data_IF_988701039372
#
_entry.id   IF_988701039372
#
_cell.length_a   1.000
_cell.length_b   1.000
_cell.length_c   1.000
_cell.angle_alpha   90.00
_cell.angle_beta   90.00
_cell.angle_gamma   90.00
#
_symmetry.space_group_name_H-M   'P 1'
#
loop_
_entity.id
_entity.type
_entity.pdbx_description
1 polymer ?
#
# COMPACT_ATOMS: atom_id res chain seq x y z
N UNK A 1 5.04 11.58 -18.56
CA UNK A 1 4.94 11.84 -17.13
C UNK A 1 3.59 11.53 -17.09
N UNK A 2 3.60 10.87 -16.05
CA UNK A 2 2.22 10.06 -15.24
C UNK A 2 1.98 10.99 -14.31
N UNK A 3 0.98 12.32 -13.96
CA UNK A 3 0.82 12.90 -13.24
C UNK A 3 -0.75 12.34 -11.83
N UNK A 4 0.00 11.51 -11.39
CA UNK A 4 -0.50 11.55 -10.15
C UNK A 4 -0.53 12.75 -9.23
N UNK A 5 -1.55 13.29 -8.77
CA UNK A 5 -1.14 14.43 -7.57
C UNK A 5 -0.88 13.97 -6.16
N UNK A 6 -0.06 14.81 -5.66
CA UNK A 6 0.11 14.15 -4.87
C UNK A 6 0.42 15.14 -3.07
N UNK A 7 0.21 15.07 -1.93
CA UNK A 7 0.47 15.74 -1.25
C UNK A 7 1.34 15.23 -0.27
N UNK A 8 2.84 15.81 0.28
CA UNK A 8 3.89 15.52 1.04
C UNK A 8 4.19 16.38 2.43
N UNK A 9 5.19 15.38 3.26
CA UNK A 9 5.51 15.93 4.44
C UNK A 9 6.82 15.39 4.40
N UNK A 10 7.72 16.69 4.28
CA UNK A 10 9.42 16.27 4.64
C UNK A 10 9.84 15.91 5.40
N UNK A 11 10.90 15.10 5.73
CA UNK A 11 10.98 14.14 6.68
C UNK A 11 11.52 15.68 8.24
N UNK A 12 11.18 14.91 9.65
CA UNK A 12 11.77 15.99 10.39
C UNK A 12 12.63 15.69 11.20
N UNK A 13 13.58 14.68 10.29
CA UNK A 13 14.57 14.81 10.86
C UNK A 13 16.02 14.58 10.11
N UNK A 14 16.83 15.35 8.81
CA UNK A 14 17.22 15.02 8.09
C UNK A 14 18.58 14.13 8.41
N UNK A 15 19.45 13.54 7.75
CA UNK A 15 20.56 12.84 7.59
C UNK A 15 21.44 13.15 6.29
N UNK A 16 22.53 12.78 6.11
CA UNK A 16 23.83 12.89 5.13
C UNK A 16 22.98 12.26 3.69
N UNK A 17 22.27 11.19 3.91
CA UNK A 17 21.49 10.19 2.70
C UNK A 17 20.18 10.73 2.38
N UNK A 18 19.93 10.13 1.79
CA UNK A 18 18.34 10.37 0.69
C UNK A 18 17.67 9.98 1.81
N UNK A 19 16.12 10.34 2.25
CA UNK A 19 15.16 10.02 3.29
C UNK A 19 14.45 8.39 2.76
N UNK A 20 14.50 7.63 3.63
CA UNK A 20 13.43 6.87 3.32
C UNK A 20 11.66 7.13 3.23
N UNK A 21 10.82 6.57 2.20
CA UNK A 21 9.98 6.82 1.34
C UNK A 21 8.93 5.71 1.92
N UNK A 22 8.27 6.81 2.60
CA UNK A 22 6.34 5.94 2.13
C UNK A 22 5.51 7.10 1.88
N UNK A 23 5.19 5.97 0.46
CA UNK A 23 4.29 6.15 -0.05
C UNK A 23 3.11 5.83 0.50
N UNK A 24 1.46 6.58 0.77
CA UNK A 24 0.04 6.25 1.18
C UNK A 24 -0.43 5.76 -0.54
N UNK A 25 -1.29 4.91 -0.52
CA UNK A 25 -1.96 4.91 -1.29
C UNK A 25 -4.24 4.68 -0.45
N UNK A 26 -4.89 5.52 -1.00
CA UNK A 26 -5.92 5.45 -0.15
C UNK A 26 -7.10 4.47 -0.84
N UNK A 27 -7.94 4.64 -0.39
CA UNK A 27 -9.18 3.57 -0.69
C UNK A 27 -10.03 3.97 -2.00
N UNK A 28 -11.18 3.41 -2.17
CA UNK A 28 -12.67 3.80 -3.30
C UNK A 28 -12.83 5.03 -2.25
N UNK A 29 -13.41 6.01 -3.18
CA UNK A 29 -13.74 7.20 -2.96
C UNK A 29 -13.22 8.20 -2.13
N UNK A 30 -12.12 8.07 -1.23
CA UNK A 30 -11.47 8.77 -0.55
C UNK A 30 -10.60 9.88 -1.13
N UNK A 31 -9.44 10.40 -1.27
CA UNK A 31 -8.62 11.21 -1.60
C UNK A 31 -7.11 11.32 -0.80
N UNK A 32 -6.34 11.75 -1.40
CA UNK A 32 -4.63 11.92 -0.98
C UNK A 32 -4.64 12.74 0.85
N UNK A 33 -5.96 13.18 1.29
CA UNK A 33 -5.46 13.85 2.66
C UNK A 33 -6.19 12.45 3.55
N UNK A 34 -6.84 11.68 3.14
CA UNK A 34 -7.42 10.36 3.86
C UNK A 34 -6.67 9.65 4.79
N UNK A 35 -5.36 9.59 4.13
CA UNK A 35 -4.51 9.07 5.19
C UNK A 35 -3.22 9.45 5.42
N UNK A 36 -3.32 10.70 5.27
CA UNK A 36 -2.07 11.80 5.47
C UNK A 36 -1.92 12.17 7.22
N UNK A 37 -2.53 11.81 8.23
CA UNK A 37 -2.54 11.72 9.40
C UNK A 37 -1.87 10.88 9.68
N UNK A 38 -1.78 9.88 9.04
CA UNK A 38 -0.72 8.67 9.30
C UNK A 38 0.73 9.06 9.55
N UNK A 39 0.83 10.06 8.82
CA UNK A 39 2.34 10.82 9.02
C UNK A 39 3.12 11.49 9.75
N UNK A 40 1.66 12.00 11.12
CA UNK A 40 1.91 12.18 12.49
C UNK A 40 3.11 10.59 13.26
N UNK A 41 2.81 9.75 13.07
CA UNK A 41 3.15 8.24 13.83
C UNK A 41 4.26 7.68 13.23
N UNK A 42 4.40 8.15 11.84
CA UNK A 42 5.99 7.43 11.16
C UNK A 42 7.05 8.44 11.90
N UNK A 43 8.10 7.69 11.69
CA UNK A 43 9.67 8.23 12.40
C UNK A 43 9.72 8.80 11.32
N UNK A 44 10.51 9.96 12.14
CA UNK A 44 10.57 11.48 11.47
C UNK A 44 11.74 11.33 10.67
N UNK A 45 12.47 10.63 10.12
CA UNK A 45 13.42 10.11 9.04
C UNK A 45 12.18 9.81 7.59
N UNK A 46 10.97 9.57 7.73
CA UNK A 46 10.38 9.21 6.21
C UNK A 46 10.10 10.35 5.89
N UNK A 47 10.48 10.21 4.53
CA UNK A 47 9.34 11.46 3.59
C UNK A 47 8.58 10.73 3.39
N UNK A 48 6.88 11.47 3.70
CA UNK A 48 6.00 10.69 3.62
C UNK A 48 5.19 11.30 2.02
N UNK A 49 4.43 10.89 1.31
CA UNK A 49 3.92 10.98 0.20
C UNK A 49 2.83 10.61 0.16
N UNK A 50 1.88 11.46 0.23
CA UNK A 50 0.29 10.49 -0.35
C UNK A 50 -0.62 10.62 -1.66
N UNK A 51 -1.24 9.94 -2.43
CA UNK A 51 -0.71 9.82 -3.83
C UNK A 51 -2.59 9.56 -3.95
N UNK A 52 -3.18 11.23 -4.94
CA UNK A 52 -4.68 11.01 -5.43
C UNK A 52 -4.41 9.78 -6.59
N UNK A 53 -5.45 9.23 -6.36
CA UNK A 53 -6.08 8.00 -7.26
C UNK A 53 -6.44 9.04 -8.69
N UNK A 54 -6.22 8.26 -9.96
CA UNK A 54 -6.42 9.02 -11.28
C UNK A 54 -7.55 8.87 -11.20
N UNK A 55 -8.43 8.30 -10.89
CA UNK A 55 -10.06 8.50 -11.69
C UNK A 55 -11.04 9.28 -10.49
N UNK A 56 -11.79 10.47 -10.88
CA UNK A 56 -12.18 11.19 -10.06
C UNK A 56 -13.89 10.70 -9.93
N UNK A 57 -14.19 10.88 -8.62
CA UNK A 57 -15.96 10.54 -8.25
C UNK A 57 -16.60 11.67 -7.74
N UNK A 58 -17.74 11.57 -7.91
CA UNK A 58 -18.68 12.19 -7.01
C UNK A 58 -18.69 12.95 -5.89
N UNK A 59 -18.91 14.20 -5.28
CA UNK A 59 -18.34 14.50 -4.16
C UNK A 59 -16.90 14.82 -3.40
N UNK A 60 -15.96 14.99 -4.65
CA UNK A 60 -14.25 15.30 -4.16
C UNK A 60 -13.47 13.61 -4.34
N UNK A 61 -14.31 12.63 -4.23
CA UNK A 61 -13.42 11.24 -4.02
C UNK A 61 -12.91 10.92 -5.43
N UNK A 62 -12.08 9.86 -5.09
CA UNK A 62 -11.17 9.22 -6.04
C UNK A 62 -10.95 7.83 -6.08
N UNK A 63 -10.50 6.95 -7.42
CA UNK A 63 -10.33 5.82 -7.06
C UNK A 63 -9.19 5.30 -8.13
N UNK A 64 -8.94 4.43 -7.69
CA UNK A 64 -7.45 3.89 -8.23
C UNK A 64 -8.35 2.77 -9.77
N UNK A 65 -9.04 2.28 -9.72
CA UNK A 65 -10.41 1.46 -10.34
C UNK A 65 -11.66 1.56 -10.66
N UNK A 66 -12.39 1.43 -11.06
CA UNK A 66 -14.01 1.41 -11.20
C UNK A 66 -14.39 0.17 -10.75
N UNK A 67 -15.27 0.45 -9.97
CA UNK A 67 -16.17 -0.68 -9.02
C UNK A 67 -17.34 -1.11 -10.06
N UNK A 68 -17.88 -2.49 -10.42
CA UNK A 68 -19.02 -2.12 -11.21
C UNK A 68 -20.14 -3.02 -9.87
N UNK A 69 -21.10 -3.78 -9.88
CA UNK A 69 -21.62 -4.89 -9.40
C UNK A 69 -23.24 -3.87 -8.76
N UNK A 70 -23.85 -4.49 -7.59
CA UNK A 70 -25.09 -4.09 -7.04
C UNK A 70 -24.01 -3.14 -5.36
N UNK A 71 -25.19 -2.44 -4.88
CA UNK A 71 -24.93 -2.13 -3.36
C UNK A 71 -25.16 -3.63 -2.10
N UNK A 72 -23.85 -3.36 -1.92
CA UNK A 72 -23.44 -4.55 -0.81
C UNK A 72 -22.70 -5.97 -1.68
N UNK A 73 -22.67 -5.95 -2.73
CA UNK A 73 -21.52 -6.64 -3.76
C UNK A 73 -20.73 -6.15 -4.71
N UNK A 74 -19.90 -4.94 -4.70
CA UNK A 74 -18.91 -4.17 -5.34
C UNK A 74 -18.11 -5.39 -6.14
N UNK A 75 -17.62 -5.57 -7.47
CA UNK A 75 -17.06 -6.18 -8.34
C UNK A 75 -16.02 -5.14 -9.48
N UNK A 76 -14.60 -5.44 -8.48
CA UNK A 76 -13.52 -4.77 -9.92
C UNK A 76 -13.94 -4.96 -10.94
N UNK A 77 -13.95 -3.86 -11.70
CA UNK A 77 -13.32 -3.89 -13.45
C UNK A 77 -11.77 -4.31 -13.37
N UNK A 78 -11.92 -5.53 -14.25
CA UNK A 78 -10.27 -6.04 -14.46
C UNK A 78 -9.45 -5.07 -15.34
N UNK A 79 -9.89 -4.48 -15.77
CA UNK A 79 -9.56 -3.36 -17.15
C UNK A 79 -8.78 -2.59 -16.33
N UNK A 80 -9.53 -1.60 -15.79
CA UNK A 80 -9.12 0.02 -15.28
C UNK A 80 -8.33 -0.87 -14.12
N UNK A 81 -8.17 -2.11 -13.26
CA UNK A 81 -7.59 -2.18 -11.94
C UNK A 81 -6.64 -2.64 -12.78
N UNK A 82 -6.13 -3.68 -13.83
CA UNK A 82 -4.69 -3.81 -14.70
C UNK A 82 -4.01 -2.33 -14.99
N UNK A 83 -4.61 -1.57 -15.47
CA UNK A 83 -4.46 0.05 -15.57
C UNK A 83 -3.97 0.80 -14.44
N UNK A 84 -4.30 0.39 -13.81
CA UNK A 84 -4.36 0.91 -11.92
C UNK A 84 -2.70 0.46 -11.60
N UNK A 85 -2.43 -0.72 -11.74
CA UNK A 85 -1.51 -1.26 -11.54
C UNK A 85 -0.28 -0.71 -12.24
N UNK A 86 -0.18 -0.95 -13.38
CA UNK A 86 0.93 -0.32 -14.26
C UNK A 86 0.93 1.05 -14.36
N UNK A 87 -0.21 1.95 -13.80
CA UNK A 87 0.06 3.65 -13.63
C UNK A 87 1.03 3.82 -12.43
N UNK A 88 0.56 3.04 -11.50
CA UNK A 88 1.43 2.77 -9.65
C UNK A 88 2.80 2.13 -10.09
N UNK A 89 3.24 1.24 -11.22
CA UNK A 89 4.26 0.91 -11.07
C UNK A 89 5.06 1.59 -11.53
N UNK A 90 4.60 2.67 -12.74
CA UNK A 90 5.43 3.86 -13.46
C UNK A 90 6.00 4.71 -12.30
N UNK A 91 4.57 5.02 -11.24
CA UNK A 91 4.94 6.34 -10.04
C UNK A 91 5.34 6.03 -9.51
N UNK A 92 5.34 4.73 -8.86
CA UNK A 92 6.60 4.25 -8.01
C UNK A 92 7.96 4.34 -7.82
N UNK A 93 8.14 3.91 -9.54
CA UNK A 93 9.56 3.36 -9.60
C UNK A 93 10.37 4.97 -9.87
N UNK A 94 9.63 6.08 -10.58
CA UNK A 94 9.70 7.48 -10.80
C UNK A 94 9.90 8.52 -9.71
N UNK A 95 9.09 8.14 -8.84
CA UNK A 95 8.84 8.98 -7.35
C UNK A 95 10.39 9.43 -6.25
N UNK A 96 10.78 8.59 -6.60
CA UNK A 96 12.53 8.64 -5.68
C UNK A 96 13.33 9.76 -6.24
N UNK A 97 13.08 9.50 -7.67
CA UNK A 97 14.41 10.40 -8.32
C UNK A 97 13.85 11.99 -8.59
N UNK A 98 12.18 11.99 -8.41
CA UNK A 98 11.84 13.07 -8.69
C UNK A 98 12.09 14.05 -7.29
N UNK A 99 11.47 12.97 -5.85
CA UNK A 99 11.73 13.66 -4.89
C UNK A 99 13.08 13.81 -4.02
N UNK A 100 13.90 13.23 -4.42
CA UNK A 100 15.47 12.57 -3.97
C UNK A 100 15.08 11.95 -2.55
N UNK A 101 14.60 11.14 -2.40
CA UNK A 101 14.54 10.10 -1.77
C UNK A 101 15.30 8.85 -2.20
N UNK A 102 15.60 7.61 -0.79
CA UNK A 102 16.49 6.66 -1.36
C UNK A 102 15.41 5.38 -2.60
N UNK A 103 15.54 5.05 -3.40
CA UNK A 103 14.90 4.04 -4.02
C UNK A 103 15.18 2.95 -3.61
N UNK A 104 15.76 2.50 -2.96
CA UNK A 104 15.69 0.92 -1.91
C UNK A 104 15.10 1.07 -1.17
N UNK A 105 14.67 2.03 -0.18
CA UNK A 105 13.78 2.58 0.29
C UNK A 105 12.31 3.08 0.79
N UNK A 106 11.68 2.72 -0.38
CA UNK A 106 10.30 2.83 -0.42
C UNK A 106 9.77 1.83 -0.27
N UNK A 107 8.55 2.43 0.98
CA UNK A 107 7.84 1.61 1.91
C UNK A 107 6.20 1.83 0.91
N UNK A 108 5.12 0.87 0.99
CA UNK A 108 3.91 1.26 0.23
C UNK A 108 2.97 0.63 1.74
N UNK A 109 2.46 2.16 2.34
CA UNK A 109 0.95 1.94 2.87
C UNK A 109 -0.12 1.91 2.40
N UNK A 110 -1.17 0.70 1.81
CA UNK A 110 -2.39 0.94 1.17
C UNK A 110 -3.19 0.71 1.93
N UNK A 111 -4.54 1.20 1.74
CA UNK A 111 -6.01 0.74 2.58
C UNK A 111 -6.96 0.74 1.11
N UNK A 112 -7.89 -0.25 1.30
CA UNK A 112 -8.64 -1.10 0.87
C UNK A 112 -8.18 -1.22 -0.68
N UNK A 113 -8.55 -0.39 -2.10
CA UNK A 113 -7.98 0.06 -3.19
C UNK A 113 -6.54 -0.46 -2.83
N UNK A 114 -5.96 0.59 -2.06
CA UNK A 114 -4.46 1.14 -2.15
C UNK A 114 -3.84 -0.14 -1.80
N UNK A 115 -4.18 -1.07 -0.88
CA UNK A 115 -3.61 -2.17 -0.42
C UNK A 115 -3.81 -3.45 -1.38
N UNK A 116 -4.84 -3.37 -2.50
CA UNK A 116 -4.59 -4.88 -3.23
C UNK A 116 -3.56 -3.90 -4.31
N UNK A 117 -3.49 -2.72 -4.84
CA UNK A 117 -2.27 -2.15 -5.61
C UNK A 117 -1.45 -2.47 -4.79
N UNK A 118 -0.98 -2.10 -3.94
CA UNK A 118 0.85 -2.36 -3.01
C UNK A 118 1.00 -3.78 -3.15
N UNK A 119 -0.58 -4.82 -3.24
CA UNK A 119 0.50 -6.34 -3.23
C UNK A 119 0.64 -6.20 -4.57
N UNK A 120 0.05 -5.98 -5.35
CA UNK A 120 0.24 -6.14 -6.55
C UNK A 120 1.20 -5.57 -6.91
N UNK A 121 1.66 -4.73 -6.88
CA UNK A 121 3.33 -3.64 -7.10
C UNK A 121 4.20 -4.98 -6.27
N UNK A 122 4.20 -5.73 -5.48
CA UNK A 122 4.80 -6.46 -5.02
C UNK A 122 5.48 -7.58 -5.75
N UNK A 123 4.89 -8.37 -6.41
CA UNK A 123 5.18 -9.36 -7.43
C UNK A 123 5.64 -8.97 -8.86
N UNK A 124 5.13 -7.34 -8.94
CA UNK A 124 5.46 -6.94 -10.26
C UNK A 124 7.07 -5.96 -10.25
N UNK A 125 6.79 -5.38 -9.02
CA UNK A 125 8.27 -4.60 -9.32
C UNK A 125 8.95 -4.72 -8.16
N UNK A 126 9.13 -5.42 -7.32
CA UNK A 126 9.32 -6.12 -5.91
C UNK A 126 10.79 -5.82 -5.90
N UNK A 127 11.98 -5.13 -7.06
CA UNK A 127 13.19 -4.35 -7.10
C UNK A 127 13.31 -2.97 -6.41
N UNK A 128 11.99 -2.25 -6.49
CA UNK A 128 11.42 -0.95 -6.24
C UNK A 128 10.96 -0.96 -4.66
N UNK A 129 10.83 -1.59 -3.78
CA UNK A 129 9.65 -2.24 -2.50
C UNK A 129 10.55 -2.38 -1.80
N UNK A 130 10.82 -1.71 -0.73
CA UNK A 130 11.74 -1.93 0.48
C UNK A 130 10.42 -2.77 1.43
N UNK A 131 9.66 -2.55 1.22
CA UNK A 131 7.95 -3.66 2.30
C UNK A 131 7.01 -3.23 2.04
N UNK A 132 6.13 -3.67 2.66
CA UNK A 132 4.31 -3.20 2.26
C UNK A 132 3.62 -3.10 3.51
N UNK A 133 2.32 -2.37 3.82
CA UNK A 133 1.61 -2.47 4.85
C UNK A 133 0.47 -2.16 3.74
N UNK A 134 -0.58 -3.53 3.81
CA UNK A 134 -1.69 -3.73 3.63
C UNK A 134 -2.64 -3.49 4.59
N UNK A 135 -3.74 -2.92 4.47
CA UNK A 135 -4.91 -2.89 5.20
C UNK A 135 -6.30 -2.85 4.58
N UNK A 136 -6.71 -3.77 5.45
CA UNK A 136 -8.73 -4.10 4.65
C UNK A 136 -8.61 -4.12 3.39
N UNK A 137 -7.45 -5.37 2.79
CA UNK A 137 -7.55 -5.41 1.36
C UNK A 137 -6.62 -7.12 1.47
N UNK A 138 -6.82 -7.13 -0.26
CA UNK A 138 -5.59 -8.42 -0.58
C UNK A 138 -5.42 -8.58 -1.28
N UNK A 139 -4.23 -9.79 -2.10
CA UNK A 139 -3.89 -9.69 -3.17
C UNK A 139 -4.34 -10.52 -4.12
N UNK A 140 -5.38 -9.98 -5.31
CA UNK A 140 -5.93 -10.61 -6.17
C UNK A 140 -5.14 -11.81 -6.79
N UNK A 141 -5.65 -12.86 -7.18
CA UNK A 141 -4.84 -13.74 -8.03
C UNK A 141 -4.71 -13.46 -9.55
N UNK A 142 -5.68 -12.92 -10.00
CA UNK A 142 -5.48 -12.29 -11.55
C UNK A 142 -4.56 -11.23 -11.60
N UNK A 143 -3.82 -10.82 -10.97
CA UNK A 143 -2.93 -10.10 -11.01
C UNK A 143 -1.70 -10.33 -10.14
N UNK A 144 -2.05 -12.04 -10.24
CA UNK A 144 0.06 -12.49 -9.61
C UNK A 144 0.52 -12.98 -11.22
N UNK A 145 1.53 -12.62 -11.36
CA UNK A 145 2.69 -13.16 -12.46
C UNK A 145 2.48 -14.68 -12.42
N UNK A 146 2.70 -15.45 -13.41
CA UNK A 146 2.79 -17.34 -13.92
C UNK A 146 3.70 -17.61 -12.81
N UNK A 147 5.06 -16.61 -13.18
CA UNK A 147 5.89 -17.02 -12.66
C UNK A 147 6.50 -15.76 -11.31
N UNK A 148 6.90 -15.99 -10.16
CA UNK A 148 7.06 -15.25 -8.86
C UNK A 148 8.62 -14.19 -8.95
N UNK A 149 8.60 -13.51 -8.91
CA UNK A 149 10.43 -12.79 -9.24
C UNK A 149 10.89 -13.05 -7.80
N UNK A 150 12.33 -13.28 -7.60
CA UNK A 150 13.05 -13.70 -7.50
C UNK A 150 13.31 -12.68 -5.88
N UNK A 151 13.12 -11.38 -6.30
CA UNK A 151 13.58 -10.37 -5.34
C UNK A 151 12.34 -9.95 -4.09
N UNK A 152 11.25 -11.23 -4.68
CA UNK A 152 10.37 -11.49 -3.38
C UNK A 152 10.74 -11.98 -1.91
N UNK A 153 11.76 -12.70 -2.04
CA UNK A 153 12.72 -12.96 -1.17
C UNK A 153 13.03 -12.22 -0.14
N UNK A 154 12.70 -12.24 0.95
CA UNK A 154 12.90 -11.75 2.20
C UNK A 154 11.87 -10.38 2.63
N UNK A 155 10.71 -10.19 1.37
CA UNK A 155 10.49 -8.55 1.44
C UNK A 155 9.38 -8.70 2.27
N UNK A 156 9.19 -7.49 3.36
CA UNK A 156 8.78 -7.45 4.74
C UNK A 156 6.82 -6.83 4.35
N UNK A 157 5.97 -7.76 4.74
CA UNK A 157 4.46 -7.30 4.43
C UNK A 157 4.20 -7.57 5.68
N UNK A 158 3.61 -6.59 5.80
CA UNK A 158 2.52 -6.18 7.12
C UNK A 158 0.83 -6.30 6.61
N UNK A 159 0.68 -7.33 6.95
CA UNK A 159 -1.28 -7.52 6.16
C UNK A 159 -1.89 -7.32 7.72
N UNK A 160 -3.16 -6.48 7.13
CA UNK A 160 -3.84 -5.83 8.39
C UNK A 160 -5.27 -5.63 8.18
N UNK A 161 -6.13 -6.63 9.22
CA UNK A 161 -7.47 -6.54 8.53
C UNK A 161 -8.76 -7.00 9.82
N UNK A 162 -9.93 -5.72 9.21
CA UNK A 162 -10.82 -6.25 10.25
C UNK A 162 -11.70 -7.14 10.20
N UNK A 163 -12.12 -7.82 11.70
CA UNK A 163 -12.83 -9.21 11.38
C UNK A 163 -14.30 -9.04 11.13
N UNK A 164 -14.68 -7.77 11.16
CA UNK A 164 -16.18 -7.42 11.27
C UNK A 164 -16.23 -6.27 9.64
N UNK A 165 -15.33 -6.22 9.03
CA UNK A 165 -15.56 -5.85 7.81
C UNK A 165 -16.08 -6.44 6.89
N UNK A 166 -17.22 -5.46 6.23
CA UNK A 166 -18.62 -5.55 5.88
C UNK A 166 -18.31 -5.75 3.87
N UNK A 167 -17.05 -4.29 3.49
CA UNK A 167 -16.70 -4.23 2.78
C UNK A 167 -16.22 -5.59 1.82
N UNK A 168 -15.01 -5.20 2.50
CA UNK A 168 -13.85 -6.82 2.19
C UNK A 168 -14.08 -7.54 3.29
N UNK A 169 -14.68 -8.41 2.90
CA UNK A 169 -14.28 -10.09 4.17
C UNK A 169 -12.85 -10.23 4.62
N UNK A 170 -13.07 -10.31 5.29
CA UNK A 170 -11.48 -10.69 6.27
C UNK A 170 -11.06 -12.41 5.70
N UNK A 171 -11.67 -13.36 5.12
CA UNK A 171 -11.64 -13.90 4.72
C UNK A 171 -10.74 -14.17 3.03
N UNK A 172 -11.16 -12.81 2.45
CA UNK A 172 -9.82 -12.42 1.43
C UNK A 172 -8.63 -12.22 1.64
N UNK A 173 -8.64 -11.40 3.27
CA UNK A 173 -7.02 -11.44 3.50
C UNK A 173 -6.60 -13.03 4.09
N UNK A 174 -7.33 -13.54 4.90
CA UNK A 174 -6.90 -15.15 4.42
C UNK A 174 -6.76 -15.93 3.24
N UNK A 175 -7.28 -15.54 2.73
CA UNK A 175 -6.58 -16.23 1.23
C UNK A 175 -5.30 -15.68 0.54
N UNK A 176 -5.38 -14.04 0.67
CA UNK A 176 -3.45 -13.83 0.75
C UNK A 176 -2.64 -14.05 1.22
N UNK A 177 -2.93 -14.24 2.75
CA UNK A 177 -2.13 -15.35 3.41
C UNK A 177 -1.52 -16.83 3.02
N UNK A 178 -2.71 -17.36 2.74
CA UNK A 178 -2.98 -18.79 2.25
C UNK A 178 -1.72 -18.55 0.49
N UNK A 179 -2.08 -17.58 -0.31
CA UNK A 179 -1.15 -17.33 -1.17
C UNK A 179 0.62 -17.07 -0.75
N UNK A 180 0.96 -16.50 0.03
CA UNK A 180 2.22 -15.69 0.68
C UNK A 180 2.76 -16.93 1.55
N UNK A 181 2.17 -17.71 2.15
CA UNK A 181 3.09 -19.08 3.33
C UNK A 181 3.61 -19.67 1.99
N UNK A 182 3.63 -19.80 1.24
CA UNK A 182 4.46 -20.74 0.36
C UNK A 182 5.99 -19.93 0.15
N UNK A 183 5.63 -18.97 -0.27
CA UNK A 183 6.45 -17.78 -0.80
C UNK A 183 7.49 -17.70 0.02
N UNK A 184 8.51 -17.28 -0.51
CA UNK A 184 10.12 -16.67 0.63
C UNK A 184 9.82 -15.79 1.07
N UNK A 185 8.36 -15.19 1.71
CA UNK A 185 8.37 -13.62 1.92
C UNK A 185 8.66 -13.23 3.67
N UNK A 186 8.98 -12.14 4.22
CA UNK A 186 8.49 -11.60 5.78
C UNK A 186 7.14 -11.75 6.59
N UNK A 187 6.62 -12.28 6.01
CA UNK A 187 4.92 -11.95 5.91
C UNK A 187 4.43 -11.59 7.30
N UNK A 188 3.96 -10.96 8.27
CA UNK A 188 3.30 -10.48 9.16
C UNK A 188 1.70 -10.29 8.98
N UNK A 189 1.09 -10.70 9.95
CA UNK A 189 -0.17 -10.70 9.94
C UNK A 189 -1.14 -10.66 10.95
N UNK A 190 -2.12 -9.61 10.82
CA UNK A 190 -2.85 -9.39 12.02
C UNK A 190 -4.32 -8.89 11.58
N UNK A 191 -5.28 -9.54 12.61
CA UNK A 191 -6.66 -9.44 12.95
C UNK A 191 -7.08 -8.11 14.12
N UNK A 192 -7.89 -7.25 13.87
CA UNK A 192 -8.57 -6.57 14.94
C UNK A 192 -9.83 -6.37 14.58
N UNK A 193 -10.91 -6.30 15.87
CA UNK A 193 -12.24 -6.50 15.94
C UNK A 193 -13.02 -4.78 15.41
N UNK A 194 -12.89 -4.68 14.62
CA UNK A 194 -13.31 -3.30 13.83
C UNK A 194 -13.64 -3.73 11.87
N UNK A 195 -14.67 -2.59 11.93
CA UNK A 195 -15.20 -2.98 10.51
C UNK A 195 -14.51 -2.40 8.95
N UNK A 196 -14.20 -2.01 7.70
CA UNK A 196 -13.53 -1.62 6.83
C UNK A 196 -12.99 -0.27 7.69
N UNK A 197 -12.13 -0.38 8.20
CA UNK A 197 -10.98 0.89 8.84
C UNK A 197 -9.98 0.15 9.38
N UNK A 198 -9.15 1.09 10.21
CA UNK A 198 -7.71 1.27 10.70
C UNK A 198 -7.61 1.39 11.90
N UNK A 199 -7.66 -0.04 12.71
CA UNK A 199 -7.73 -0.05 14.18
C UNK A 199 -6.52 0.49 14.73
N UNK A 200 -6.52 1.42 15.98
CA UNK A 200 -5.40 2.26 16.40
C UNK A 200 -4.29 1.23 16.96
N UNK A 201 -4.86 0.13 17.44
CA UNK A 201 -3.69 -1.20 17.67
C UNK A 201 -3.01 -1.54 16.07
N UNK A 202 -3.55 -1.45 15.32
CA UNK A 202 -2.99 -1.47 14.02
C UNK A 202 -1.80 -0.17 13.28
N UNK A 203 -2.20 1.24 14.06
CA UNK A 203 -1.71 1.79 13.75
C UNK A 203 -0.13 2.16 14.70
N UNK A 204 -0.24 1.57 15.88
CA UNK A 204 1.05 1.34 16.74
C UNK A 204 1.72 0.18 16.00
N UNK A 205 0.97 -0.84 15.43
CA UNK A 205 2.03 -1.73 15.18
C UNK A 205 2.44 -1.13 13.46
N UNK A 206 1.87 -0.66 12.43
CA UNK A 206 2.79 0.17 11.27
C UNK A 206 3.88 0.81 12.06
N UNK A 207 3.50 1.69 12.86
CA UNK A 207 4.79 2.71 13.40
C UNK A 207 5.90 1.40 13.80
N UNK A 208 5.87 0.48 14.74
CA UNK A 208 6.92 -0.32 15.38
C UNK A 208 7.38 -1.20 13.95
N UNK A 209 6.81 -1.63 13.25
CA UNK A 209 7.32 -2.29 11.90
C UNK A 209 7.78 -1.63 10.89
N UNK A 210 7.57 0.15 10.79
CA UNK A 210 8.43 0.74 10.06
C UNK A 210 9.79 1.28 10.78
N UNK A 211 9.87 1.52 12.29
CA UNK A 211 11.23 1.31 12.87
C UNK A 211 12.22 0.69 12.62
N UNK A 212 11.13 -0.63 12.62
CA UNK A 212 11.95 -2.01 12.71
C UNK A 212 13.58 -2.12 11.37
N UNK A 213 12.42 -2.22 10.49
CA UNK A 213 12.85 -1.64 8.82
C UNK A 213 14.33 -0.59 8.71
N UNK A 214 13.44 0.49 9.47
CA UNK A 214 15.10 1.61 9.59
C UNK A 214 15.87 1.08 10.41
N UNK A 215 16.01 0.30 11.49
CA UNK A 215 17.22 0.01 12.07
C UNK A 215 17.68 -1.48 11.51
N UNK A 216 17.11 -2.30 10.82
CA UNK A 216 17.59 -3.35 10.10
C UNK A 216 18.64 -3.25 9.20
N UNK A 217 18.78 -1.96 8.49
CA UNK A 217 19.43 -1.23 7.61
C UNK A 217 20.62 0.00 8.22
N UNK A 218 20.98 -0.03 9.04
CA UNK A 218 21.83 0.52 9.94
C UNK A 218 23.38 -0.72 10.76
#
# INVERSE_FOLDING_TARGET
MTTIHTIERKPRQLTNEAPPLLLLLHGYGANEHDLFDLADYVDPHFYVVSARAPLTLPWGGYAWYHLGGTPGRLIPDPTTRTHAVELAQRFVVDLPARIGTNPRRTYLFGFSQGAIISLALSVHIPEAIAGIIASSGYLDPELVPTALPEALTNMPILQMHGTYDDVIPVTAAHHTRALLEPLPVRHTYQEYPVGHGIHPDGVRLMQQWLGERLAEER
#
